data_IF_185873170902
#
_entry.id   IF_185873170902
#
_cell.length_a   1.000
_cell.length_b   1.000
_cell.length_c   1.000
_cell.angle_alpha   90.00
_cell.angle_beta   90.00
_cell.angle_gamma   90.00
#
_symmetry.space_group_name_H-M   'P 1'
#
loop_
_entity.id
_entity.type
_entity.pdbx_description
1 polymer ?
#
# COMPACT_ATOMS: atom_id res chain seq x y z
N UNK A 1 -11.19 -17.39 4.99
CA UNK A 1 -10.11 -17.96 4.17
C UNK A 1 -9.55 -16.77 3.76
N UNK A 2 -8.26 -16.09 4.22
CA UNK A 2 -7.46 -14.58 3.62
C UNK A 2 -7.03 -15.19 2.51
N UNK A 3 -7.43 -14.39 1.33
CA UNK A 3 -7.01 -14.59 0.22
C UNK A 3 -6.05 -13.60 -0.25
N UNK A 4 -5.45 -13.39 -1.56
CA UNK A 4 -4.49 -12.62 -2.07
C UNK A 4 -5.36 -11.58 -2.62
N UNK A 5 -5.53 -10.43 -2.21
CA UNK A 5 -5.95 -9.09 -2.40
C UNK A 5 -5.20 -8.51 -4.07
N UNK A 6 -6.00 -8.01 -4.99
CA UNK A 6 -5.78 -7.89 -6.23
C UNK A 6 -5.49 -5.89 -6.02
N UNK A 7 -4.75 -5.78 -6.51
CA UNK A 7 -4.99 -3.99 -6.43
C UNK A 7 -4.12 -3.68 -7.62
N UNK A 8 -4.16 -2.36 -7.95
CA UNK A 8 -3.42 -1.35 -9.06
C UNK A 8 -2.90 0.37 -8.55
N UNK A 9 -1.66 0.36 -8.51
CA UNK A 9 -1.23 1.44 -7.99
C UNK A 9 -1.82 2.66 -8.60
N UNK A 10 -2.74 3.82 -8.15
CA UNK A 10 -3.49 5.02 -9.00
C UNK A 10 -3.12 6.13 -8.48
N UNK A 11 -1.78 5.81 -7.56
CA UNK A 11 -0.97 7.32 -7.42
C UNK A 11 0.21 7.30 -6.90
N UNK A 12 1.29 8.11 -7.48
CA UNK A 12 2.58 7.90 -7.21
C UNK A 12 3.07 9.25 -6.89
N UNK A 13 3.85 9.75 -5.78
CA UNK A 13 4.43 10.94 -5.76
C UNK A 13 5.28 11.05 -6.84
N UNK A 14 6.25 9.84 -7.34
CA UNK A 14 7.37 10.12 -8.25
C UNK A 14 8.00 8.20 -8.59
N UNK A 15 8.18 8.55 -9.71
CA UNK A 15 8.72 7.29 -10.06
C UNK A 15 10.55 7.52 -10.57
N UNK A 16 11.29 6.58 -10.56
CA UNK A 16 12.05 6.36 -11.73
C UNK A 16 11.60 5.52 -13.18
N UNK A 17 11.55 6.52 -14.18
CA UNK A 17 11.23 5.71 -15.21
C UNK A 17 11.58 4.26 -15.80
N UNK A 18 12.26 3.89 -15.29
CA UNK A 18 13.02 2.46 -15.08
C UNK A 18 12.18 1.29 -13.95
N UNK A 19 11.46 2.33 -13.03
CA UNK A 19 10.91 1.51 -12.14
C UNK A 19 9.96 2.19 -11.85
N UNK A 20 8.69 2.01 -12.49
CA UNK A 20 7.47 3.02 -12.38
C UNK A 20 6.81 2.08 -11.90
N UNK A 21 5.39 3.06 -10.60
CA UNK A 21 4.79 2.18 -9.46
C UNK A 21 3.96 0.66 -10.49
N UNK A 22 3.92 0.68 -11.93
CA UNK A 22 2.90 -0.94 -12.16
C UNK A 22 3.52 -1.74 -11.82
N UNK A 23 4.97 -1.95 -11.87
CA UNK A 23 5.60 -2.75 -11.62
C UNK A 23 5.04 -3.38 -10.29
N UNK A 24 4.46 -3.01 -9.39
CA UNK A 24 3.99 -3.84 -8.33
C UNK A 24 3.04 -4.51 -8.13
N UNK A 25 1.99 -4.23 -9.39
CA UNK A 25 1.20 -5.17 -9.84
C UNK A 25 1.76 -6.46 -9.91
N UNK A 26 2.87 -6.98 -10.86
CA UNK A 26 3.71 -7.96 -10.96
C UNK A 26 4.31 -8.70 -10.53
N UNK A 27 3.97 -9.28 -10.04
CA UNK A 27 5.07 -11.07 -9.60
C UNK A 27 5.87 -11.60 -10.61
N UNK A 28 7.17 -11.37 -9.64
CA UNK A 28 8.32 -12.51 -10.69
C UNK A 28 9.45 -12.15 -10.51
N UNK A 29 10.79 -13.07 -10.60
CA UNK A 29 11.61 -12.99 -10.45
C UNK A 29 12.43 -11.63 -10.97
N UNK A 30 11.67 -11.54 -12.68
CA UNK A 30 12.19 -10.41 -13.35
C UNK A 30 11.63 -8.79 -12.85
N UNK A 31 10.97 -8.74 -12.17
CA UNK A 31 9.79 -7.54 -11.30
C UNK A 31 11.07 -6.34 -11.08
N UNK A 32 11.52 -5.24 -11.51
CA UNK A 32 12.08 -4.40 -10.39
C UNK A 32 11.43 -3.70 -9.46
N UNK A 33 9.91 -3.92 -9.68
CA UNK A 33 9.51 -3.09 -8.25
C UNK A 33 9.57 -1.45 -8.50
N UNK A 34 8.85 -0.42 -7.42
CA UNK A 34 8.82 1.23 -7.66
C UNK A 34 9.90 1.52 -6.74
N UNK A 35 10.61 2.27 -7.33
CA UNK A 35 11.55 3.60 -7.22
C UNK A 35 11.01 4.52 -7.62
N UNK A 36 11.11 5.27 -6.28
CA UNK A 36 11.06 6.97 -6.07
C UNK A 36 12.20 7.91 -7.28
N UNK A 37 11.86 8.96 -7.76
CA UNK A 37 12.50 9.78 -8.36
C UNK A 37 14.66 10.06 -8.17
N UNK A 38 15.03 10.38 -8.52
CA UNK A 38 16.33 10.82 -7.97
C UNK A 38 16.15 12.12 -7.14
N UNK A 39 16.36 11.84 -5.88
CA UNK A 39 16.96 13.78 -4.91
C UNK A 39 14.89 14.14 -4.47
N UNK A 40 14.28 12.64 -4.36
CA UNK A 40 12.99 13.20 -4.33
C UNK A 40 12.61 13.98 -3.32
N UNK A 41 11.93 14.37 -2.95
CA UNK A 41 11.46 15.18 -1.50
C UNK A 41 10.99 14.17 -0.77
N UNK A 42 10.91 14.49 0.52
CA UNK A 42 10.27 13.02 1.30
C UNK A 42 8.72 13.73 2.13
N UNK A 43 7.85 13.43 2.46
CA UNK A 43 7.98 11.80 2.29
C UNK A 43 7.64 12.10 0.85
N UNK A 44 7.44 10.34 0.38
CA UNK A 44 7.09 9.57 -0.95
C UNK A 44 5.43 8.80 -0.35
N UNK A 45 4.90 9.16 -1.75
CA UNK A 45 3.56 8.25 -1.38
C UNK A 45 3.25 7.83 -2.21
N UNK A 46 2.25 6.39 -2.03
CA UNK A 46 1.64 5.91 -3.15
C UNK A 46 0.49 4.98 -2.90
N UNK A 47 -0.75 5.02 -3.80
CA UNK A 47 -1.85 5.02 -3.13
C UNK A 47 -2.23 3.64 -3.95
N UNK A 48 -2.32 2.37 -3.15
CA UNK A 48 -3.22 1.24 -4.19
C UNK A 48 -4.92 1.23 -3.83
N UNK A 49 -5.18 0.79 -4.94
CA UNK A 49 -6.43 0.72 -5.38
C UNK A 49 -6.60 -0.90 -5.26
N UNK A 50 -7.59 -0.95 -5.15
CA UNK A 50 -8.36 -2.69 -4.74
C UNK A 50 -9.53 -3.12 -5.46
N UNK A 51 -9.05 -4.15 -6.26
CA UNK A 51 -10.54 -4.08 -7.00
C UNK A 51 -11.34 -4.05 -6.43
N UNK A 52 -11.93 -4.89 -5.61
CA UNK A 52 -13.05 -4.53 -4.55
C UNK A 52 -12.46 -4.14 -3.11
N UNK A 53 -14.06 -3.78 -2.35
CA UNK A 53 -14.31 -3.50 -0.88
C UNK A 53 -13.38 -4.74 0.05
N UNK A 54 -12.56 -4.60 0.75
CA UNK A 54 -12.07 -5.65 1.18
C UNK A 54 -11.71 -5.13 3.23
N UNK A 55 -11.92 -6.23 3.40
CA UNK A 55 -11.31 -6.62 5.09
C UNK A 55 -9.49 -6.73 4.47
N UNK A 56 -8.79 -5.93 4.66
CA UNK A 56 -7.21 -6.02 4.52
C UNK A 56 -7.08 -6.88 6.04
N UNK A 57 -5.97 -7.76 5.84
CA UNK A 57 -5.68 -8.60 7.20
C UNK A 57 -4.23 -8.58 7.36
N UNK A 58 -3.34 -8.73 6.13
CA UNK A 58 -1.77 -8.11 6.20
C UNK A 58 -1.54 -7.66 5.15
N UNK A 59 -0.47 -7.04 5.24
CA UNK A 59 0.27 -6.39 4.17
C UNK A 59 2.07 -7.32 4.32
N UNK A 60 2.50 -6.96 3.19
CA UNK A 60 4.11 -8.03 3.20
C UNK A 60 4.45 -7.28 2.12
N UNK A 61 5.57 -6.42 2.51
CA UNK A 61 6.39 -5.67 1.66
C UNK A 61 8.12 -5.73 2.08
N UNK A 62 8.58 -5.85 0.51
CA UNK A 62 9.92 -6.20 -0.09
C UNK A 62 10.73 -5.23 0.04
N UNK A 63 11.91 -4.57 0.60
CA UNK A 63 12.09 -3.37 0.61
C UNK A 63 13.44 -3.92 -0.54
N UNK A 64 13.83 -2.92 -0.62
CA UNK A 64 15.26 -2.94 -1.87
C UNK A 64 16.27 -2.74 -0.84
N UNK A 65 17.35 -3.65 -1.12
CA UNK A 65 18.66 -4.08 -0.38
C UNK A 65 19.09 -2.35 -0.08
N UNK A 66 19.69 -1.29 -0.20
CA UNK A 66 20.36 -0.14 -0.05
C UNK A 66 19.42 1.00 -0.42
N UNK A 67 18.12 0.63 -1.35
CA UNK A 67 16.78 1.85 -1.60
C UNK A 67 16.10 1.98 -0.52
N UNK A 68 16.69 1.89 0.99
CA UNK A 68 15.62 1.81 2.21
C UNK A 68 14.95 2.62 2.84
N UNK A 69 13.85 2.75 2.57
CA UNK A 69 13.35 3.58 2.84
C UNK A 69 13.20 3.87 5.06
N UNK A 70 13.40 4.86 5.71
CA UNK A 70 13.74 4.48 7.49
C UNK A 70 11.86 3.91 8.40
N UNK A 71 11.02 4.64 7.33
CA UNK A 71 9.84 4.48 7.69
C UNK A 71 9.34 4.40 7.42
N UNK A 72 7.84 3.55 6.86
CA UNK A 72 6.64 3.09 6.02
C UNK A 72 5.78 3.31 6.84
N UNK A 73 4.51 4.01 6.39
CA UNK A 73 3.25 4.39 7.35
C UNK A 73 1.67 3.70 6.08
N UNK A 74 1.58 3.20 7.01
CA UNK A 74 0.07 2.54 6.51
C UNK A 74 -0.95 3.18 6.34
N UNK A 75 -2.16 3.66 5.61
CA UNK A 75 -3.30 4.16 5.95
C UNK A 75 -4.50 3.59 4.90
N UNK A 76 -5.73 2.96 5.71
CA UNK A 76 -6.70 2.60 4.80
C UNK A 76 -7.47 3.53 4.64
N UNK A 77 -7.85 3.89 3.37
CA UNK A 77 -8.91 4.52 2.68
C UNK A 77 -10.12 4.06 2.42
N UNK A 78 -11.08 4.64 2.77
CA UNK A 78 -12.09 3.86 2.65
C UNK A 78 -13.28 5.28 1.60
N UNK A 79 -14.19 4.46 0.56
CA UNK A 79 -15.03 5.47 -0.25
C UNK A 79 -15.84 4.75 -0.28
N UNK A 80 -16.53 4.27 0.38
CA UNK A 80 -17.82 3.12 0.54
C UNK A 80 -18.82 4.28 0.44
N UNK A 81 -19.28 5.21 0.94
CA UNK A 81 -20.42 6.70 0.53
C UNK A 81 -19.97 7.27 -0.84
N UNK A 82 -18.65 7.33 -1.55
CA UNK A 82 -19.01 7.95 -2.82
C UNK A 82 -19.28 6.90 -4.11
N UNK A 83 -19.78 7.69 -4.78
CA UNK A 83 -20.85 7.32 -6.07
C UNK A 83 -19.63 6.43 -6.70
N UNK A 84 -18.46 7.16 -7.07
CA UNK A 84 -17.29 6.60 -7.81
C UNK A 84 -16.28 6.74 -6.76
N UNK A 85 -15.63 5.26 -7.10
CA UNK A 85 -14.17 5.07 -6.60
C UNK A 85 -12.93 5.94 -6.96
N UNK A 86 -12.83 6.95 -6.07
CA UNK A 86 -11.93 8.23 -6.21
C UNK A 86 -10.54 7.89 -4.88
N UNK A 87 -9.85 7.84 -5.05
CA UNK A 87 -8.61 8.04 -4.01
C UNK A 87 -8.49 9.32 -3.14
N UNK A 88 -9.15 10.41 -3.95
CA UNK A 88 -9.01 11.48 -3.80
C UNK A 88 -10.28 11.59 -2.60
N UNK A 89 -11.47 11.54 -2.54
CA UNK A 89 -12.11 11.40 -1.37
C UNK A 89 -12.20 10.75 -0.32
N UNK A 90 -11.28 9.32 -0.66
CA UNK A 90 -11.21 8.37 0.50
C UNK A 90 -10.95 9.06 2.00
N UNK A 91 -11.32 8.61 2.78
CA UNK A 91 -11.31 8.91 4.21
C UNK A 91 -10.41 7.38 4.59
N UNK A 92 -8.93 8.41 4.54
CA UNK A 92 -7.89 7.40 4.94
C UNK A 92 -7.84 7.29 6.71
N UNK A 93 -7.92 6.43 7.66
CA UNK A 93 -7.59 5.97 8.41
C UNK A 93 -6.23 5.31 8.98
N UNK A 94 -5.29 6.07 9.62
CA UNK A 94 -3.70 5.39 10.08
C UNK A 94 -4.07 3.99 10.88
N UNK A 95 -3.44 3.09 9.93
CA UNK A 95 -2.82 1.40 10.44
C UNK A 95 -1.93 0.93 11.51
N UNK A 96 -0.99 2.10 11.14
CA UNK A 96 0.45 2.35 12.02
C UNK A 96 1.51 2.34 11.03
N UNK A 97 2.68 1.75 11.56
CA UNK A 97 4.00 2.37 10.68
C UNK A 97 4.57 0.93 10.65
N UNK A 98 5.98 0.94 9.52
CA UNK A 98 7.27 -0.13 10.37
C UNK A 98 8.19 0.75 9.97
N UNK A 99 9.06 0.62 10.59
CA UNK A 99 10.67 0.93 10.33
C UNK A 99 11.92 -0.18 9.91
N UNK A 100 11.89 0.20 8.73
CA UNK A 100 13.18 -1.09 8.65
C UNK A 100 14.50 -0.98 8.93
N UNK A 101 15.08 -1.97 8.69
CA UNK A 101 16.76 -1.77 8.82
C UNK A 101 17.50 -0.97 8.12
N UNK A 102 18.48 -0.63 8.11
CA UNK A 102 19.36 0.13 7.36
C UNK A 102 20.45 -1.01 6.47
N UNK A 103 20.32 -1.94 7.12
CA UNK A 103 21.00 -3.31 5.98
C UNK A 103 22.65 -3.10 6.76
N UNK A 104 22.98 -2.22 6.78
CA UNK A 104 24.82 -1.91 7.22
C UNK A 104 25.09 -3.16 7.53
N UNK A 105 24.66 -3.74 8.31
CA UNK A 105 25.30 -5.43 8.97
C UNK A 105 25.29 -6.40 7.59
N UNK A 106 24.53 -7.00 6.50
CA UNK A 106 24.79 -7.21 5.65
C UNK A 106 25.72 -6.94 4.50
N UNK A 107 26.60 -5.77 4.52
CA UNK A 107 27.06 -5.33 3.65
C UNK A 107 25.79 -4.83 2.49
N UNK A 108 24.74 -4.54 2.48
CA UNK A 108 23.41 -4.12 1.68
C UNK A 108 22.78 -4.83 0.42
N UNK A 109 23.40 -6.30 1.40
CA UNK A 109 22.93 -7.11 0.52
C UNK A 109 21.97 -7.95 0.45
N UNK A 110 21.34 -7.93 1.41
CA UNK A 110 20.04 -8.88 1.83
C UNK A 110 19.06 -7.79 1.34
N UNK A 111 18.19 -8.13 1.20
CA UNK A 111 16.53 -7.55 1.21
C UNK A 111 15.58 -7.98 2.13
N UNK A 112 15.07 -7.26 2.99
CA UNK A 112 14.36 -7.34 4.04
C UNK A 112 12.54 -7.70 3.67
N UNK A 113 11.94 -8.86 3.94
CA UNK A 113 10.42 -8.88 3.64
C UNK A 113 9.86 -8.44 5.49
N UNK A 114 9.13 -7.49 5.56
CA UNK A 114 8.38 -7.46 6.66
C UNK A 114 6.89 -7.96 6.40
N UNK A 115 6.38 -8.02 7.25
CA UNK A 115 5.08 -8.61 7.43
C UNK A 115 4.03 -7.82 8.68
N UNK A 116 3.30 -7.31 8.36
CA UNK A 116 2.27 -6.39 9.07
C UNK A 116 0.86 -6.76 9.31
N UNK A 117 0.26 -6.87 10.83
CA UNK A 117 -0.71 -7.77 10.96
C UNK A 117 -1.85 -6.20 10.72
N UNK A 118 -2.77 -5.97 9.59
CA UNK A 118 -3.50 -5.44 9.80
C UNK A 118 -5.02 -5.51 10.10
N UNK A 119 -6.31 -5.19 10.41
CA UNK A 119 -7.49 -5.23 10.37
C UNK A 119 -8.69 -4.05 10.06
N UNK A 120 -8.61 -3.95 8.73
CA UNK A 120 -9.51 -2.75 8.45
C UNK A 120 -9.67 -2.81 7.24
N UNK A 121 -11.12 -2.12 7.08
CA UNK A 121 -12.00 -2.78 5.80
C UNK A 121 -11.81 -1.03 5.29
N UNK A 122 -11.57 -1.40 3.52
CA UNK A 122 -11.68 -0.15 2.57
C UNK A 122 -11.19 -0.31 0.90
N UNK A 123 -11.19 0.37 0.01
CA UNK A 123 -11.27 0.28 -0.76
C UNK A 123 -9.31 0.64 -1.42
N UNK A 124 -9.15 1.26 -0.28
CA UNK A 124 -7.28 1.73 -0.98
C UNK A 124 -6.61 1.56 0.10
N UNK A 125 -5.34 1.41 -0.17
CA UNK A 125 -4.20 1.51 0.57
C UNK A 125 -3.24 2.38 0.33
N UNK A 126 -2.80 3.44 0.95
CA UNK A 126 -2.14 4.79 1.17
C UNK A 126 -0.84 4.28 1.71
N UNK A 127 0.40 4.45 1.55
CA UNK A 127 1.61 4.35 1.83
C UNK A 127 2.15 5.66 1.95
N UNK A 128 3.06 5.56 3.19
CA UNK A 128 3.40 7.29 3.02
C UNK A 128 5.33 6.49 3.41
N UNK A 129 5.99 7.04 2.46
CA UNK A 129 7.70 6.10 2.94
C UNK A 129 8.27 7.30 3.06
N UNK A 130 8.87 7.33 4.30
CA UNK A 130 9.93 8.45 4.63
C UNK A 130 11.16 8.23 3.84
N UNK A 131 12.09 9.59 4.26
CA UNK A 131 13.90 9.45 3.62
C UNK A 131 14.34 8.17 4.05
N UNK A 132 15.24 8.12 3.30
CA UNK A 132 16.11 6.74 3.00
C UNK A 132 16.93 6.43 3.91
N UNK A 133 17.81 5.50 4.64
CA UNK A 133 19.26 5.11 5.03
C UNK A 133 20.36 5.61 4.36
N UNK A 134 21.05 6.91 4.24
CA UNK A 134 21.92 7.08 3.55
C UNK A 134 23.70 6.06 3.95
N UNK A 135 23.44 5.39 2.39
CA UNK A 135 24.59 4.68 2.15
C UNK A 135 25.48 5.26 1.18
N UNK A 136 26.27 4.92 0.83
CA UNK A 136 27.63 4.69 -0.34
C UNK A 136 27.07 3.90 -1.93
N UNK A 137 25.69 3.20 -1.69
CA UNK A 137 25.13 2.71 -2.80
C UNK A 137 24.05 3.89 -3.16
N UNK A 138 22.85 4.74 -2.37
CA UNK A 138 22.31 5.08 -2.44
C UNK A 138 22.45 6.54 -2.77
N UNK A 139 23.37 7.06 -3.97
CA UNK A 139 23.87 8.03 -3.79
C UNK A 139 23.05 9.64 -4.29
N UNK A 140 21.37 9.33 -4.77
CA UNK A 140 20.30 9.73 -5.05
C UNK A 140 19.49 10.01 -3.84
N UNK A 141 19.37 9.37 -2.68
CA UNK A 141 18.45 9.23 -1.81
C UNK A 141 17.07 9.08 -2.50
N UNK A 142 17.37 7.62 -2.87
CA UNK A 142 15.99 7.19 -3.27
C UNK A 142 15.45 6.61 -2.25
N UNK A 143 13.98 5.60 -2.54
CA UNK A 143 13.72 4.71 -1.77
C UNK A 143 12.77 4.10 -2.77
N UNK A 144 12.87 2.66 -2.28
CA UNK A 144 12.44 1.67 -3.26
C UNK A 144 11.88 0.83 -2.52
N UNK A 145 10.30 -0.19 -2.81
CA UNK A 145 9.76 -1.36 -3.03
C UNK A 145 9.73 -2.04 -3.89
N UNK A 146 10.21 -3.33 -3.88
CA UNK A 146 10.54 -4.34 -4.84
C UNK A 146 9.68 -5.28 -4.96
N UNK A 147 8.31 -5.25 -3.97
CA UNK A 147 7.35 -6.16 -3.98
C UNK A 147 5.86 -5.86 -2.91
N UNK A 148 4.79 -5.67 -3.06
CA UNK A 148 3.72 -5.82 -2.32
C UNK A 148 3.05 -6.56 -2.44
N UNK A 149 2.85 -7.82 -1.06
CA UNK A 149 1.44 -8.78 -1.48
C UNK A 149 0.44 -8.41 -0.38
N UNK A 150 -0.76 -8.13 -1.02
CA UNK A 150 -1.89 -7.87 -0.09
C UNK A 150 -2.80 -9.08 0.50
N UNK A 151 -3.03 -9.31 1.62
CA UNK A 151 -4.04 -10.57 1.98
C UNK A 151 -5.27 -10.14 2.70
N UNK A 152 -6.11 -10.67 2.85
CA UNK A 152 -7.81 -10.19 3.30
C UNK A 152 -8.27 -10.92 2.78
N UNK A 153 -9.82 -10.01 2.69
CA UNK A 153 -11.11 -11.30 2.09
C UNK A 153 -12.23 -9.56 1.40
N UNK A 154 -12.49 -10.12 0.42
CA UNK A 154 -13.50 -9.06 0.01
C UNK A 154 -14.43 -9.26 0.84
N UNK A 155 -15.29 -8.16 0.64
CA UNK A 155 -16.32 -7.73 1.54
C UNK A 155 -17.88 -7.42 0.46
N UNK A 156 -18.26 -8.47 0.19
CA UNK A 156 -19.55 -8.35 -0.73
C UNK A 156 -20.63 -7.16 -0.05
N UNK A 157 -20.82 -5.95 -0.76
CA UNK A 157 -21.37 -4.84 -0.62
C UNK A 157 -23.41 -5.19 -1.24
N UNK A 158 -23.19 -6.15 -1.85
CA UNK A 158 -24.61 -6.68 -2.31
C UNK A 158 -25.44 -6.68 -1.37
N UNK A 159 -26.32 -5.71 -0.90
CA UNK A 159 -27.59 -6.59 0.17
C UNK A 159 -27.26 -5.86 1.42
N UNK A 160 -26.88 -4.52 1.62
CA UNK A 160 -28.28 -3.98 2.84
C UNK A 160 -28.64 -3.06 2.28
N UNK A 161 -30.12 -2.95 1.72
CA UNK A 161 -30.95 -2.24 1.42
C UNK A 161 -32.42 -3.04 1.85
N UNK A 162 -33.45 -2.42 2.47
CA UNK A 162 -34.55 -2.96 3.00
C UNK A 162 -34.66 -3.68 3.59
N UNK A 163 -34.72 -3.36 5.12
CA UNK A 163 -36.15 -4.01 5.89
C UNK A 163 -36.06 -2.89 7.15
N UNK A 164 -36.41 -2.14 6.89
CA UNK A 164 -37.26 -0.96 8.38
C UNK A 164 -37.88 0.13 7.73
N UNK A 165 -38.92 -0.17 7.29
CA UNK A 165 -40.30 0.85 7.13
C UNK A 165 -41.72 -0.06 6.72
N UNK A 166 -42.45 -0.83 7.29
CA UNK A 166 -43.77 -0.87 7.53
C UNK A 166 -43.96 -1.14 8.38
N UNK A 167 -44.40 -0.68 10.23
CA UNK A 167 -45.43 -0.38 10.90
C UNK A 167 -46.11 0.73 11.38
N UNK A 168 -46.93 1.02 10.44
CA UNK A 168 -47.47 2.31 10.15
C UNK A 168 -49.19 1.75 10.13
N UNK A 169 -49.74 1.31 11.45
CA UNK A 169 -51.28 1.41 11.38
C UNK A 169 -52.28 1.33 10.16
N UNK A 170 -52.89 -0.17 10.20
CA UNK A 170 -54.52 0.11 10.17
C UNK A 170 -55.61 -0.74 10.83
N UNK A 171 -55.96 -0.37 11.30
CA UNK A 171 -57.54 -0.61 11.93
C UNK A 171 -57.88 -2.09 12.52
#
# INVERSE_FOLDING_TARGET
>A
MTRKVQFQVVYSSSADEQHPASELYHHGPFVNGWQSSRLCPYPQELILQFEKYVRLKRVQLLSHQFLIASKIEFLIGDSSSDEYLKYENARYTRLGYIELSSNERTDFKSRELKSIHVDADGSFLKLIIHKNYTNRYNVHNQVSIIAINLLGNDIDKSHENHDDQYDSNSN
#
